data_IF_263782508651
#
_entry.id   IF_263782508651
#
_cell.length_a   1.000
_cell.length_b   1.000
_cell.length_c   1.000
_cell.angle_alpha   90.00
_cell.angle_beta   90.00
_cell.angle_gamma   90.00
#
_symmetry.space_group_name_H-M   'P 1'
#
loop_
_entity.id
_entity.type
_entity.pdbx_description
1 polymer ?
#
# COMPACT_ATOMS: atom_id res chain seq x y z
N UNK A 1 10.55 -30.33 38.74
CA UNK A 1 11.39 -29.25 38.54
C UNK A 1 10.98 -29.17 36.75
N UNK A 2 10.08 -28.17 36.61
CA UNK A 2 9.21 -27.80 35.31
C UNK A 2 10.38 -26.98 34.39
N UNK A 3 10.63 -27.37 33.18
CA UNK A 3 11.31 -26.75 32.22
C UNK A 3 10.31 -25.15 31.80
N UNK A 4 11.57 -23.94 31.80
CA UNK A 4 10.43 -22.90 31.19
C UNK A 4 10.49 -23.14 29.90
N UNK A 5 9.05 -23.12 29.56
CA UNK A 5 8.61 -23.04 27.48
C UNK A 5 9.10 -22.12 27.30
N UNK A 6 9.99 -21.99 26.50
CA UNK A 6 10.65 -21.08 25.81
C UNK A 6 9.91 -20.26 24.57
N UNK A 7 8.63 -19.17 25.31
CA UNK A 7 8.13 -18.80 24.02
C UNK A 7 9.02 -18.59 23.03
N UNK A 8 9.23 -19.15 22.00
CA UNK A 8 9.71 -18.50 20.74
C UNK A 8 9.03 -17.24 20.02
N UNK A 9 9.53 -16.16 20.35
CA UNK A 9 8.56 -14.88 19.61
C UNK A 9 9.06 -15.30 18.17
N UNK A 10 8.11 -15.12 17.17
CA UNK A 10 7.89 -14.88 15.94
C UNK A 10 9.12 -14.23 15.14
N UNK A 11 9.57 -14.61 14.11
CA UNK A 11 10.41 -13.47 13.41
C UNK A 11 9.90 -12.80 12.66
N UNK A 12 9.63 -11.19 12.73
CA UNK A 12 9.39 -10.37 12.10
C UNK A 12 8.99 -10.65 10.57
N UNK A 13 9.86 -11.05 10.29
CA UNK A 13 9.57 -11.53 8.94
C UNK A 13 8.97 -12.84 8.11
N UNK A 14 8.94 -13.97 9.33
CA UNK A 14 7.55 -14.34 9.31
C UNK A 14 6.52 -13.95 9.02
N UNK A 15 6.34 -12.88 10.66
CA UNK A 15 5.11 -11.99 10.66
C UNK A 15 4.31 -11.32 9.23
N UNK A 16 5.46 -10.48 8.35
CA UNK A 16 5.48 -10.06 7.24
C UNK A 16 4.82 -11.05 6.40
N UNK A 17 5.40 -12.03 5.86
CA UNK A 17 5.56 -13.43 5.13
C UNK A 17 3.66 -13.74 4.99
N UNK A 18 3.54 -13.92 6.54
CA UNK A 18 2.08 -14.08 6.77
C UNK A 18 0.86 -13.52 6.64
N UNK A 19 0.76 -12.05 7.11
CA UNK A 19 0.48 -10.72 6.64
C UNK A 19 0.06 -10.70 5.16
N UNK A 20 0.91 -10.70 4.46
CA UNK A 20 1.00 -10.60 3.01
C UNK A 20 0.47 -11.77 2.17
N UNK A 21 0.34 -12.74 3.05
CA UNK A 21 -0.39 -14.13 2.68
C UNK A 21 -2.01 -14.08 3.08
N UNK A 22 -2.20 -13.39 3.82
CA UNK A 22 -3.49 -12.89 4.45
C UNK A 22 -4.43 -12.27 3.36
N UNK A 23 -3.22 -10.89 2.96
CA UNK A 23 -3.96 -9.77 2.07
C UNK A 23 -4.25 -10.15 0.93
N UNK A 24 -3.75 -11.10 0.02
CA UNK A 24 -4.00 -11.97 -1.05
C UNK A 24 -5.52 -12.79 -0.54
N UNK A 25 -5.38 -13.69 0.13
CA UNK A 25 -6.60 -14.57 0.51
C UNK A 25 -7.52 -13.47 0.72
N UNK A 26 -7.50 -12.47 1.65
CA UNK A 26 -8.90 -11.53 1.96
C UNK A 26 -9.40 -10.99 0.75
N UNK A 27 -8.36 -10.34 -0.28
CA UNK A 27 -8.91 -10.13 -1.93
C UNK A 27 -9.29 -11.05 -2.83
N UNK A 28 -9.16 -12.01 -2.65
CA UNK A 28 -9.44 -13.22 -3.42
C UNK A 28 -11.00 -13.59 -2.81
N UNK A 29 -11.25 -13.77 -1.58
CA UNK A 29 -12.21 -14.09 -1.17
C UNK A 29 -13.52 -12.78 -1.37
N UNK A 30 -12.78 -11.73 -1.32
CA UNK A 30 -13.91 -10.32 -1.56
C UNK A 30 -14.38 -10.62 -2.95
N UNK A 31 -12.86 -10.82 -4.10
CA UNK A 31 -13.21 -10.67 -5.64
C UNK A 31 -14.04 -11.84 -6.03
N UNK A 32 -14.22 -13.04 -5.45
CA UNK A 32 -15.15 -14.15 -5.67
C UNK A 32 -16.73 -13.83 -5.16
N UNK A 33 -16.73 -13.05 -3.95
CA UNK A 33 -17.83 -13.10 -3.45
C UNK A 33 -18.47 -11.67 -3.88
N UNK A 34 -17.75 -10.75 -4.90
CA UNK A 34 -18.68 -9.54 -5.14
C UNK A 34 -18.21 -10.00 -7.01
N UNK A 35 -17.83 -10.68 -7.53
CA UNK A 35 -17.45 -11.06 -8.80
C UNK A 35 -16.83 -9.72 -9.19
N UNK A 36 -16.17 -9.55 -8.83
CA UNK A 36 -14.47 -8.56 -9.63
C UNK A 36 -14.27 -7.82 -8.36
N UNK A 37 -13.07 -7.26 -8.67
CA UNK A 37 -11.79 -6.54 -7.87
C UNK A 37 -10.25 -6.18 -8.27
N UNK A 38 -9.75 -5.57 -8.18
CA UNK A 38 -8.65 -5.41 -7.80
C UNK A 38 -7.74 -6.04 -7.26
N UNK A 39 -7.28 -7.57 -7.90
CA UNK A 39 -7.09 -8.54 -7.15
C UNK A 39 -5.11 -8.82 -7.72
N UNK A 40 -4.82 -7.99 -8.67
CA UNK A 40 -3.55 -8.16 -9.02
C UNK A 40 -2.67 -7.74 -8.16
N UNK A 41 -3.12 -6.32 -7.87
CA UNK A 41 -2.85 -5.01 -6.98
C UNK A 41 -2.17 -5.08 -5.60
N UNK A 42 -3.13 -6.59 -5.01
CA UNK A 42 -3.09 -7.28 -3.82
C UNK A 42 -2.00 -8.72 -3.86
N UNK A 43 -2.22 -9.01 -5.36
CA UNK A 43 -0.99 -10.26 -5.29
C UNK A 43 0.87 -9.63 -5.83
N UNK A 44 0.96 -8.08 -6.30
CA UNK A 44 2.07 -7.05 -6.32
C UNK A 44 2.68 -6.82 -5.16
N UNK A 45 1.58 -6.05 -5.04
CA UNK A 45 1.75 -5.27 -3.32
C UNK A 45 2.06 -5.96 -1.73
N UNK A 46 0.93 -7.21 -1.83
CA UNK A 46 1.55 -7.36 -0.28
C UNK A 46 2.81 -7.74 0.31
N UNK A 47 3.68 -8.47 0.03
CA UNK A 47 4.75 -7.98 0.37
C UNK A 47 5.18 -6.69 1.09
N UNK A 48 5.34 -5.51 -0.06
CA UNK A 48 5.57 -4.23 0.26
C UNK A 48 4.77 -3.64 1.65
N UNK A 49 3.16 -3.93 1.38
CA UNK A 49 2.58 -2.96 2.27
C UNK A 49 2.82 -4.36 3.98
N UNK A 50 2.71 -5.02 3.75
CA UNK A 50 3.18 -6.52 4.89
C UNK A 50 4.57 -5.64 5.86
N UNK A 51 5.42 -5.45 4.72
CA UNK A 51 6.91 -5.21 5.61
C UNK A 51 6.59 -3.67 6.08
N UNK A 52 5.97 -3.26 5.23
CA UNK A 52 5.75 -1.57 6.15
C UNK A 52 5.08 -1.37 7.38
N UNK A 53 4.08 -2.21 7.37
CA UNK A 53 2.98 -2.03 8.86
C UNK A 53 3.42 -2.74 10.13
N UNK A 54 4.62 -4.14 9.32
CA UNK A 54 5.18 -4.94 10.44
C UNK A 54 6.09 -4.58 10.95
N UNK A 55 6.78 -3.81 9.97
CA UNK A 55 8.34 -3.44 10.43
C UNK A 55 9.08 -2.27 9.88
N UNK A 56 8.55 -1.89 9.13
CA UNK A 56 9.32 -0.48 8.83
C UNK A 56 8.94 0.62 9.66
N UNK A 57 7.50 1.07 9.45
CA UNK A 57 6.74 2.36 10.03
C UNK A 57 6.91 2.15 11.29
N UNK A 58 7.21 3.51 12.08
CA UNK A 58 6.97 3.24 13.36
C UNK A 58 6.07 3.93 13.96
N UNK A 59 4.92 3.36 13.76
CA UNK A 59 3.71 3.59 13.67
C UNK A 59 2.47 3.52 15.55
N UNK A 60 2.49 4.37 15.95
CA UNK A 60 1.77 4.24 16.93
C UNK A 60 0.42 3.40 17.34
N UNK A 61 -0.38 2.75 18.58
CA UNK A 61 -1.36 2.19 18.32
C UNK A 61 -2.51 2.57 17.56
N UNK A 62 -3.40 1.72 16.79
CA UNK A 62 -4.40 2.57 15.68
C UNK A 62 -5.28 3.15 16.96
N UNK A 63 -5.45 4.31 16.42
CA UNK A 63 -6.81 5.12 17.19
C UNK A 63 -8.41 5.00 16.39
N UNK A 64 -8.46 4.42 14.97
CA UNK A 64 -9.47 4.36 14.44
C UNK A 64 -10.17 3.24 14.58
N UNK A 65 -11.64 3.28 15.22
CA UNK A 65 -12.18 2.40 15.28
C UNK A 65 -12.90 1.40 14.01
N UNK A 66 -12.58 -0.24 14.78
CA UNK A 66 -12.08 -1.21 14.19
C UNK A 66 -13.30 -1.50 13.23
N UNK A 67 -14.48 -0.73 13.23
CA UNK A 67 -15.82 -0.72 12.49
C UNK A 67 -16.02 0.77 11.79
N UNK A 68 -15.38 0.88 10.41
CA UNK A 68 -15.57 2.11 10.66
C UNK A 68 -16.70 3.22 10.26
N UNK A 69 -16.70 4.19 10.88
CA UNK A 69 -17.71 5.04 10.94
C UNK A 69 -18.97 5.45 9.37
N UNK A 70 -19.55 5.90 9.40
CA UNK A 70 -20.53 5.85 8.77
C UNK A 70 -19.97 7.21 7.67
N UNK A 71 -19.99 7.29 6.35
CA UNK A 71 -19.78 8.67 5.32
C UNK A 71 -20.36 9.95 6.35
N UNK A 72 -19.61 11.01 6.52
CA UNK A 72 -20.21 12.29 7.45
C UNK A 72 -21.10 13.63 6.38
N UNK A 73 -20.89 12.81 5.59
CA UNK A 73 -21.16 14.26 4.02
C UNK A 73 -20.03 14.86 3.98
N UNK A 74 -20.68 15.74 2.66
CA UNK A 74 -19.47 16.29 2.14
C UNK A 74 -19.43 17.17 3.47
N UNK A 75 -17.85 18.33 3.45
CA UNK A 75 -17.17 18.91 4.53
C UNK A 75 -17.85 20.54 4.01
N UNK A 76 -17.96 20.77 4.62
CA UNK A 76 -19.02 22.41 5.19
C UNK A 76 -19.09 23.04 6.32
N UNK A 77 -19.77 24.28 6.12
CA UNK A 77 -19.17 25.62 7.85
C UNK A 77 -19.71 25.04 8.99
N UNK A 78 -20.57 24.13 8.76
CA UNK A 78 -21.10 23.51 10.33
C UNK A 78 -20.47 21.69 9.90
N UNK A 79 -19.69 20.86 9.13
CA UNK A 79 -19.04 20.14 8.82
C UNK A 79 -17.83 19.54 8.58
N UNK A 80 -16.75 19.98 9.59
CA UNK A 80 -15.32 20.13 9.62
C UNK A 80 -15.04 18.58 8.65
N UNK A 81 -13.78 18.99 8.26
CA UNK A 81 -13.62 17.80 7.22
C UNK A 81 -12.73 16.73 8.21
N UNK A 82 -13.27 15.29 8.04
CA UNK A 82 -13.72 14.36 8.81
C UNK A 82 -12.10 13.51 8.60
N UNK A 83 -11.30 14.11 8.82
CA UNK A 83 -9.80 13.70 8.69
C UNK A 83 -9.28 11.91 9.47
N UNK A 84 -10.41 11.24 9.53
CA UNK A 84 -10.02 10.13 10.51
C UNK A 84 -9.39 9.00 9.79
N UNK A 85 -9.51 8.87 8.46
CA UNK A 85 -8.55 7.95 8.29
C UNK A 85 -6.77 7.76 8.33
N UNK A 86 -6.42 8.91 8.87
CA UNK A 86 -5.13 8.49 9.44
C UNK A 86 -5.18 7.94 10.87
N UNK A 87 -6.04 8.28 11.65
CA UNK A 87 -6.56 7.51 12.93
C UNK A 87 -5.82 5.78 12.86
N UNK A 88 -6.08 5.05 11.85
CA UNK A 88 -5.57 3.98 11.64
C UNK A 88 -4.08 3.72 11.93
N UNK A 89 -3.81 4.81 11.08
CA UNK A 89 -2.17 4.79 11.14
C UNK A 89 -1.51 4.99 12.47
N UNK A 90 -2.29 5.14 14.00
CA UNK A 90 -2.45 5.95 14.89
C UNK A 90 -2.16 7.46 15.09
N UNK A 91 -1.27 8.09 16.50
CA UNK A 91 -0.91 9.53 16.55
C UNK A 91 -0.75 10.08 15.89
N UNK A 92 -0.76 11.45 15.53
CA UNK A 92 0.39 12.46 15.11
C UNK A 92 1.14 12.82 15.60
N UNK A 93 2.04 12.03 16.29
CA UNK A 93 3.18 11.89 17.12
C UNK A 93 4.55 12.53 16.15
N UNK A 94 5.62 13.80 17.35
CA UNK A 94 6.61 14.17 16.04
C UNK A 94 7.61 13.19 15.90
N UNK A 95 7.53 12.08 17.05
CA UNK A 95 8.52 10.58 16.02
C UNK A 95 8.10 9.76 15.90
N UNK A 96 6.82 9.51 15.58
CA UNK A 96 5.76 8.65 14.65
C UNK A 96 5.55 9.48 13.09
N UNK A 97 5.81 7.70 12.45
CA UNK A 97 5.72 7.86 11.05
C UNK A 97 4.35 8.07 10.07
N UNK A 98 4.48 8.68 9.01
CA UNK A 98 3.62 8.50 8.61
C UNK A 98 3.57 7.96 7.35
N UNK A 99 2.17 7.43 7.06
CA UNK A 99 1.70 6.93 5.27
C UNK A 99 1.14 7.83 4.74
N UNK A 100 1.79 7.69 3.60
CA UNK A 100 0.50 8.63 2.03
C UNK A 100 1.10 7.54 1.44
N UNK A 101 -0.58 6.89 0.81
CA UNK A 101 -1.30 6.44 0.28
C UNK A 101 -1.81 6.78 -1.30
N UNK A 102 -0.84 6.70 -2.09
CA UNK A 102 -1.11 7.22 -3.25
C UNK A 102 -1.76 6.83 -4.12
N UNK A 103 -1.57 5.06 -4.83
CA UNK A 103 -2.49 4.71 -5.69
C UNK A 103 -3.76 4.18 -5.14
N UNK A 104 -4.81 5.03 -5.02
CA UNK A 104 -6.25 4.51 -4.05
C UNK A 104 -6.92 3.18 -5.40
N UNK A 105 -6.63 3.12 -6.46
CA UNK A 105 -6.96 1.55 -6.54
C UNK A 105 -6.31 0.60 -5.73
N UNK A 106 -5.63 0.56 -5.10
CA UNK A 106 -5.00 -0.36 -4.23
C UNK A 106 -5.72 -0.69 -3.20
N UNK A 107 -6.84 0.21 -2.50
CA UNK A 107 -7.78 0.45 -1.17
C UNK A 107 -7.81 -0.70 -0.46
N UNK A 108 -8.37 -1.67 -2.06
CA UNK A 108 -8.74 -3.00 -1.29
C UNK A 108 -7.34 -3.91 -0.58
N UNK A 109 -6.47 -3.99 -1.22
CA UNK A 109 -5.29 -4.05 -0.44
C UNK A 109 -4.59 -3.55 0.70
N UNK A 110 -4.99 -2.27 0.86
CA UNK A 110 -5.25 -1.57 1.98
C UNK A 110 -5.49 -1.88 3.02
N UNK A 111 -7.16 -2.21 2.71
CA UNK A 111 -8.23 -2.33 3.85
C UNK A 111 -7.28 -3.86 4.76
N UNK A 112 -7.32 -4.67 3.53
CA UNK A 112 -6.71 -6.25 3.48
C UNK A 112 -5.55 -6.10 4.55
N UNK A 113 -4.92 -5.34 4.32
CA UNK A 113 -3.58 -5.16 5.30
C UNK A 113 -3.90 -4.33 6.71
N UNK A 114 -4.82 -3.60 6.57
CA UNK A 114 -5.05 -3.04 7.91
C UNK A 114 -5.66 -4.11 8.77
N UNK A 115 -6.65 -5.05 8.43
CA UNK A 115 -7.18 -5.68 8.89
C UNK A 115 -6.09 -6.92 9.66
N UNK A 116 -5.36 -7.37 8.24
CA UNK A 116 -3.76 -8.57 8.56
C UNK A 116 -3.47 -7.86 9.95
N UNK A 117 -2.83 -6.86 10.09
CA UNK A 117 -1.83 -6.01 11.21
C UNK A 117 -3.10 -5.72 12.13
N UNK A 118 -4.70 -6.16 12.49
CA UNK A 118 -5.52 -5.72 13.70
C UNK A 118 -5.42 -4.66 14.00
N UNK A 119 -6.15 -3.33 12.62
CA UNK A 119 -6.26 -2.22 12.67
C UNK A 119 -7.58 -1.65 12.62
N UNK A 120 -7.83 -2.73 11.93
CA UNK A 120 -9.36 -2.99 11.05
C UNK A 120 -9.89 -4.27 11.59
N UNK A 121 -11.35 -4.32 11.68
CA UNK A 121 -12.22 -5.68 11.65
C UNK A 121 -12.69 -6.35 10.37
N UNK A 122 -12.51 -7.88 9.91
CA UNK A 122 -12.89 -8.23 8.30
C UNK A 122 -13.95 -7.53 8.13
N UNK A 123 -15.17 -7.29 9.03
CA UNK A 123 -16.40 -6.94 8.14
C UNK A 123 -16.12 -5.58 7.57
N UNK A 124 -15.37 -4.86 7.98
CA UNK A 124 -15.28 -3.94 7.13
C UNK A 124 -15.47 -4.01 5.98
N UNK A 125 -15.17 -4.85 5.16
CA UNK A 125 -14.60 -5.44 4.08
C UNK A 125 -16.01 -5.87 3.04
N UNK A 126 -17.36 -5.75 4.27
CA UNK A 126 -18.44 -5.87 3.63
C UNK A 126 -19.12 -4.58 3.16
N UNK A 127 -18.43 -3.62 3.67
CA UNK A 127 -19.01 -2.17 3.48
C UNK A 127 -18.31 -1.29 2.13
N UNK A 128 -17.17 -2.09 1.81
CA UNK A 128 -16.08 -1.66 0.69
C UNK A 128 -17.34 -1.22 -0.42
N UNK A 129 -17.09 0.28 -0.79
CA UNK A 129 -17.52 0.92 -1.97
C UNK A 129 -19.21 0.76 -1.72
N UNK A 130 -20.06 0.80 -0.27
CA UNK A 130 -21.35 0.41 -0.46
C UNK A 130 -21.57 2.19 0.14
N UNK A 131 -22.82 2.53 -0.42
CA UNK A 131 -23.59 3.73 -0.20
C UNK A 131 -23.21 4.08 1.70
N UNK A 132 -23.04 5.66 1.21
CA UNK A 132 -22.54 5.97 3.01
C UNK A 132 -21.49 5.41 3.37
N UNK A 133 -20.60 4.66 2.89
CA UNK A 133 -19.75 4.41 3.72
C UNK A 133 -18.17 4.95 3.38
N UNK A 134 -17.10 4.68 4.63
CA UNK A 134 -16.49 5.30 4.27
C UNK A 134 -14.61 4.19 3.95
N UNK A 135 -15.19 2.95 3.74
CA UNK A 135 -14.48 2.72 3.29
C UNK A 135 -14.40 2.14 1.42
N UNK A 136 -13.89 2.96 1.17
CA UNK A 136 -13.79 3.18 -0.20
C UNK A 136 -12.72 3.16 -1.18
N UNK A 137 -13.22 2.69 -2.38
CA UNK A 137 -12.63 2.16 -3.65
C UNK A 137 -11.24 3.82 -3.88
N UNK A 138 -12.21 4.73 -4.12
CA UNK A 138 -11.58 5.97 -4.19
C UNK A 138 -11.50 6.90 -2.95
N UNK A 139 -10.29 6.02 -1.90
CA UNK A 139 -10.07 6.43 -0.34
C UNK A 139 -9.94 8.07 -0.43
N UNK A 140 -10.76 8.86 0.45
CA UNK A 140 -10.51 10.23 1.44
C UNK A 140 -9.63 10.01 2.61
N UNK A 141 -9.54 11.04 3.17
CA UNK A 141 -8.94 11.05 4.35
C UNK A 141 -9.71 10.74 5.32
N UNK A 142 -11.16 10.63 5.12
CA UNK A 142 -11.84 9.75 6.06
C UNK A 142 -11.98 8.25 5.63
N UNK A 143 -11.24 7.68 4.55
CA UNK A 143 -11.25 6.08 4.39
C UNK A 143 -10.31 5.51 5.40
N UNK A 144 -10.40 4.18 5.99
CA UNK A 144 -9.11 3.38 6.80
C UNK A 144 -8.18 3.33 6.57
N UNK A 145 -6.77 4.60 7.04
CA UNK A 145 -5.32 4.13 6.54
C UNK A 145 -5.15 5.68 5.23
N UNK A 146 -6.38 5.90 4.83
CA UNK A 146 -5.82 7.55 3.76
C UNK A 146 -6.06 8.66 4.79
N UNK A 147 -4.59 9.23 4.83
CA UNK A 147 -4.09 10.17 5.04
C UNK A 147 -4.67 11.66 4.77
N UNK A 148 -4.18 11.22 3.21
CA UNK A 148 -4.71 12.45 2.38
C UNK A 148 -5.34 11.58 1.11
N UNK A 149 -6.72 12.97 0.66
CA UNK A 149 -7.40 12.80 -0.78
C UNK A 149 -6.36 12.20 -2.09
N UNK A 150 -6.17 11.58 -2.53
CA UNK A 150 -5.39 11.40 -3.66
C UNK A 150 -6.13 10.33 -5.05
N UNK A 151 -7.60 10.95 -4.98
CA UNK A 151 -8.38 10.13 -6.05
C UNK A 151 -7.36 10.55 -7.70
N UNK A 152 -6.85 11.65 -7.74
CA UNK A 152 -5.57 11.61 -9.04
C UNK A 152 -4.60 10.89 -8.71
N UNK A 153 -3.96 10.45 -9.62
CA UNK A 153 -2.82 10.09 -9.58
C UNK A 153 -1.14 10.83 -9.17
N UNK A 154 -0.92 10.33 -8.39
CA UNK A 154 0.85 11.56 -8.30
C UNK A 154 0.40 12.20 -7.49
N UNK A 155 -0.73 12.88 -7.17
CA UNK A 155 -1.14 13.90 -6.23
C UNK A 155 -0.47 13.66 -5.02
N UNK A 156 -0.42 12.54 -4.44
CA UNK A 156 -0.38 12.34 -3.06
C UNK A 156 1.04 12.58 -2.61
N UNK A 157 2.34 12.34 -3.91
CA UNK A 157 3.46 12.44 -3.50
C UNK A 157 3.92 14.04 -3.13
N UNK A 158 3.33 15.04 -3.50
CA UNK A 158 3.39 16.30 -3.42
C UNK A 158 3.08 16.82 -2.04
N UNK A 159 1.96 16.26 -1.67
CA UNK A 159 1.31 16.60 -0.35
C UNK A 159 2.43 15.83 0.65
N UNK A 160 2.92 14.42 0.84
CA UNK A 160 3.58 13.97 0.93
C UNK A 160 5.28 14.85 1.45
N UNK A 161 5.89 14.87 0.30
CA UNK A 161 6.99 16.20 0.48
C UNK A 161 6.32 17.60 1.21
N UNK A 162 5.50 17.98 1.22
CA UNK A 162 5.11 19.52 2.15
C UNK A 162 4.68 18.78 3.50
N UNK A 163 4.16 17.55 4.07
CA UNK A 163 4.16 17.34 4.79
C UNK A 163 5.64 16.98 5.58
N UNK A 164 6.38 16.56 4.46
CA UNK A 164 7.92 16.23 4.98
C UNK A 164 8.83 17.41 5.44
N UNK A 165 8.55 18.56 4.53
CA UNK A 165 9.42 19.66 4.55
C UNK A 165 8.77 20.53 5.94
N UNK A 166 7.38 20.40 6.31
CA UNK A 166 6.71 20.66 7.74
C UNK A 166 7.43 20.13 8.62
N UNK A 167 7.21 19.07 8.61
CA UNK A 167 8.34 18.01 10.19
C UNK A 167 9.84 18.61 10.03
N UNK A 168 10.79 18.63 9.07
CA UNK A 168 11.88 18.86 9.18
C UNK A 168 11.60 20.05 9.47
N UNK A 169 11.13 21.26 9.22
CA UNK A 169 11.27 22.44 9.48
C UNK A 169 11.00 22.41 11.20
N UNK A 170 10.09 21.86 11.98
CA UNK A 170 9.99 21.55 13.49
C UNK A 170 10.68 20.68 13.75
N UNK A 171 11.56 20.06 13.31
CA UNK A 171 12.66 18.89 14.02
C UNK A 171 12.16 18.07 14.22
N UNK A 172 10.71 17.29 13.81
CA UNK A 172 10.30 16.25 13.89
C UNK A 172 11.07 14.83 13.34
N UNK A 173 11.44 13.80 14.32
CA UNK A 173 11.88 12.82 13.76
C UNK A 173 11.43 11.55 12.98
N UNK A 174 10.00 11.81 12.93
CA UNK A 174 8.79 10.77 12.16
C UNK A 174 9.59 10.60 11.00
N UNK A 175 9.23 9.81 9.83
CA UNK A 175 9.49 9.82 8.34
C UNK A 175 8.13 9.91 8.09
N UNK A 176 8.10 10.08 6.54
CA UNK A 176 7.11 10.47 5.57
C UNK A 176 7.21 9.20 4.46
N UNK A 177 6.26 8.11 4.71
CA UNK A 177 6.52 7.08 3.78
C UNK A 177 5.64 6.84 2.73
N UNK A 178 5.82 6.93 1.31
CA UNK A 178 5.25 6.73 0.80
C UNK A 178 4.62 5.28 -0.22
N UNK A 179 3.78 4.92 -0.30
CA UNK A 179 3.02 3.80 -1.67
C UNK A 179 2.80 4.31 -2.79
N UNK A 180 3.19 4.08 -3.85
CA UNK A 180 3.12 4.36 -4.63
C UNK A 180 3.18 2.90 -5.94
N UNK A 181 2.42 3.51 -7.43
CA UNK A 181 2.23 2.66 -8.32
C UNK A 181 3.07 3.06 -9.42
N UNK A 182 3.64 1.97 -10.25
CA UNK A 182 4.99 2.40 -11.39
C UNK A 182 4.10 3.57 -12.32
N UNK A 183 2.33 3.12 -12.82
CA UNK A 183 2.07 3.77 -13.57
C UNK A 183 2.08 5.69 -12.87
N UNK A 184 2.25 5.82 -12.07
CA UNK A 184 2.01 6.93 -11.21
C UNK A 184 3.90 7.85 -12.19
N UNK A 185 4.84 6.89 -12.44
CA UNK A 185 5.06 7.64 -13.28
C UNK A 185 5.18 7.83 -14.53
N UNK A 186 4.26 8.33 -15.13
CA UNK A 186 3.76 8.40 -16.31
C UNK A 186 2.96 9.88 -16.00
N UNK A 187 3.04 10.28 -14.93
CA UNK A 187 1.95 11.58 -14.59
C UNK A 187 3.91 12.43 -14.43
N UNK A 188 3.09 13.80 -14.84
CA UNK A 188 4.61 15.17 -14.69
C UNK A 188 4.66 15.03 -13.22
N UNK A 189 3.66 15.30 -12.44
CA UNK A 189 3.57 15.66 -10.85
C UNK A 189 4.42 14.80 -10.11
N UNK A 190 4.81 13.22 -10.60
CA UNK A 190 5.60 12.80 -9.64
C UNK A 190 6.96 13.46 -9.98
N UNK A 191 8.03 13.36 -11.20
CA UNK A 191 8.76 14.52 -11.23
C UNK A 191 9.20 15.73 -10.53
N UNK A 192 7.92 16.50 -11.01
CA UNK A 192 7.86 17.74 -10.14
C UNK A 192 8.21 17.40 -8.71
N UNK A 193 7.25 16.64 -8.30
CA UNK A 193 7.60 16.13 -6.62
C UNK A 193 9.07 16.04 -5.95
N UNK A 194 9.80 15.30 -6.70
CA UNK A 194 11.03 14.82 -6.57
C UNK A 194 12.16 16.05 -7.21
N UNK A 195 12.10 16.80 -7.75
CA UNK A 195 13.06 17.72 -7.62
C UNK A 195 12.40 19.19 -6.41
N UNK A 196 11.61 18.99 -5.99
CA UNK A 196 11.17 19.55 -5.02
C UNK A 196 11.80 18.76 -4.04
N UNK A 197 11.28 17.75 -3.70
CA UNK A 197 12.28 16.86 -2.51
C UNK A 197 13.86 17.18 -2.36
N UNK A 198 14.45 16.23 -3.48
CA UNK A 198 15.42 17.22 -3.78
C UNK A 198 16.19 18.23 -3.30
N UNK A 199 15.91 19.73 -3.76
CA UNK A 199 15.73 21.08 -3.76
C UNK A 199 15.68 21.07 -2.35
N UNK A 200 14.86 20.81 -1.22
CA UNK A 200 14.45 20.94 -0.12
C UNK A 200 15.21 19.98 0.81
N UNK A 201 15.95 18.65 0.15
CA UNK A 201 16.76 17.78 0.99
C UNK A 201 16.03 16.97 1.65
N UNK A 202 15.01 16.76 1.19
CA UNK A 202 13.94 16.03 2.54
C UNK A 202 14.44 14.37 2.24
N UNK A 203 15.61 13.52 3.47
CA UNK A 203 15.99 12.85 3.51
C UNK A 203 14.99 12.08 4.80
N UNK A 204 13.87 12.47 5.37
CA UNK A 204 12.90 12.08 5.93
C UNK A 204 11.68 11.64 5.45
N UNK A 205 12.05 11.20 3.51
CA UNK A 205 10.65 10.44 3.20
C UNK A 205 11.40 9.41 2.26
N UNK A 206 10.79 8.43 2.26
CA UNK A 206 10.63 7.10 2.07
C UNK A 206 9.84 6.68 0.69
N UNK A 207 9.68 6.54 -0.32
CA UNK A 207 9.02 5.70 -0.86
C UNK A 207 8.98 4.47 -1.94
N UNK A 208 8.55 3.84 -1.57
CA UNK A 208 7.68 2.53 -2.26
C UNK A 208 7.12 2.44 -3.22
N UNK A 209 7.28 1.92 -4.49
CA UNK A 209 6.92 1.89 -6.16
C UNK A 209 6.78 0.13 -5.87
N UNK A 210 5.36 -0.11 -6.42
CA UNK A 210 4.84 -1.06 -6.86
C UNK A 210 5.56 -1.32 -8.61
N UNK A 211 6.17 -1.71 -8.54
CA UNK A 211 6.51 -1.76 -10.31
C UNK A 211 6.64 -3.28 -10.51
N UNK A 212 5.28 -3.42 -10.91
CA UNK A 212 4.66 -4.61 -11.74
C UNK A 212 4.78 -4.63 -12.97
N UNK A 213 4.87 -3.81 -13.76
CA UNK A 213 4.63 -3.77 -14.94
C UNK A 213 3.35 -3.30 -15.48
N UNK A 214 2.29 -3.38 -14.74
CA UNK A 214 0.79 -3.14 -15.33
C UNK A 214 0.42 -1.87 -15.24
N UNK A 215 -0.22 -1.37 -16.04
CA UNK A 215 -1.51 -0.63 -15.92
C UNK A 215 -2.88 -0.48 -16.46
N UNK A 216 -3.53 0.15 -16.30
CA UNK A 216 -5.08 -0.13 -16.75
C UNK A 216 -5.33 -1.02 -18.18
N UNK A 217 -4.15 0.02 -19.04
CA UNK A 217 -4.96 -1.14 -20.70
C UNK A 217 -4.15 -2.02 -20.68
N UNK A 218 -2.90 -2.26 -19.68
CA UNK A 218 -2.15 -3.41 -20.34
C UNK A 218 -0.88 -3.39 -19.72
N UNK A 219 0.23 -3.80 -20.31
CA UNK A 219 1.51 -4.11 -20.09
C UNK A 219 2.34 -2.23 -20.01
N UNK A 220 2.87 -1.98 -18.86
CA UNK A 220 3.15 -0.64 -19.23
C UNK A 220 3.99 -0.42 -20.19
N UNK A 221 5.18 -1.25 -20.38
CA UNK A 221 5.96 -1.03 -21.96
C UNK A 221 5.47 -1.16 -22.75
N UNK A 222 4.22 -1.20 -23.11
CA UNK A 222 3.44 -1.29 -24.52
C UNK A 222 2.39 -0.21 -24.81
N UNK A 223 1.99 0.44 -23.53
CA UNK A 223 1.42 1.87 -23.36
C UNK A 223 2.05 2.80 -23.11
N UNK A 224 2.67 3.36 -22.30
CA UNK A 224 3.94 4.25 -22.28
C UNK A 224 5.22 3.96 -21.35
N UNK A 225 6.41 3.63 -21.91
CA UNK A 225 7.12 2.85 -21.42
C UNK A 225 8.05 3.95 -20.55
N UNK A 226 8.19 3.72 -19.11
CA UNK A 226 8.82 4.31 -18.24
C UNK A 226 10.12 3.92 -18.07
N UNK A 227 10.60 2.64 -18.58
CA UNK A 227 11.85 2.13 -18.14
C UNK A 227 13.27 3.30 -18.40
N UNK A 228 14.04 3.44 -18.55
CA UNK A 228 14.80 2.76 -16.85
C UNK A 228 14.75 3.57 -15.82
N UNK A 229 13.48 3.25 -14.88
CA UNK A 229 12.86 3.99 -13.67
C UNK A 229 13.91 4.20 -12.79
N UNK A 230 15.16 3.00 -12.40
CA UNK A 230 15.92 3.54 -11.58
C UNK A 230 17.00 5.33 -12.15
N UNK A 231 16.93 5.14 -13.28
CA UNK A 231 18.00 5.70 -13.62
C UNK A 231 17.80 7.38 -13.51
N UNK A 232 16.02 7.63 -14.19
CA UNK A 232 15.45 8.52 -14.18
C UNK A 232 14.97 9.31 -13.11
N UNK A 233 15.13 9.00 -12.05
CA UNK A 233 14.55 8.76 -10.13
C UNK A 233 15.87 9.06 -9.79
N UNK A 234 16.91 8.56 -10.35
CA UNK A 234 18.44 9.23 -9.65
C UNK A 234 18.51 10.80 -10.30
N UNK A 235 18.47 10.57 -11.73
CA UNK A 235 18.31 11.76 -12.46
C UNK A 235 17.54 13.35 -11.39
N UNK A 236 16.72 13.06 -11.38
CA UNK A 236 15.71 13.32 -10.31
C UNK A 236 16.38 13.84 -8.58
N UNK A 237 17.19 13.21 -8.31
CA UNK A 237 17.81 13.65 -7.13
C UNK A 237 17.66 12.40 -5.89
N UNK A 238 17.02 11.40 -6.18
CA UNK A 238 16.78 10.39 -5.21
C UNK A 238 17.47 9.53 -5.23
N UNK A 239 17.63 8.84 -3.82
CA UNK A 239 18.76 7.65 -3.67
C UNK A 239 17.41 6.28 -3.93
N UNK A 240 18.06 5.80 -5.16
CA UNK A 240 17.77 5.13 -5.62
C UNK A 240 17.55 3.43 -5.22
N UNK A 241 17.33 2.49 -4.76
CA UNK A 241 17.10 1.02 -4.56
C UNK A 241 16.15 0.11 -5.17
N UNK A 242 16.77 -0.84 -5.80
CA UNK A 242 16.04 -1.93 -6.56
C UNK A 242 15.82 -3.06 -5.85
N UNK A 243 14.72 -3.59 -6.01
CA UNK A 243 14.77 -4.56 -5.24
C UNK A 243 13.59 -5.50 -5.71
N UNK A 244 13.80 -7.15 -5.41
CA UNK A 244 12.34 -7.88 -5.44
C UNK A 244 11.50 -7.43 -4.81
N UNK A 245 10.45 -7.17 -4.98
CA UNK A 245 9.11 -6.48 -4.12
C UNK A 245 8.68 -7.82 -3.37
N UNK A 246 9.18 -8.98 -3.72
CA UNK A 246 8.25 -10.26 -3.02
C UNK A 246 9.41 -10.78 -1.41
N UNK A 247 10.60 -9.96 -1.58
CA UNK A 247 11.35 -10.03 -0.70
C UNK A 247 11.21 -9.44 0.48
N UNK A 248 10.52 -10.08 1.40
CA UNK A 248 10.42 -9.05 2.60
C UNK A 248 12.34 -8.17 3.47
N UNK A 249 13.04 -9.53 3.43
CA UNK A 249 14.02 -8.66 3.88
C UNK A 249 15.16 -7.81 3.29
N UNK A 250 14.39 -8.24 1.96
CA UNK A 250 15.29 -6.61 1.30
C UNK A 250 14.29 -5.71 1.15
N UNK A 251 13.12 -5.47 1.46
CA UNK A 251 12.13 -4.48 1.44
C UNK A 251 12.51 -3.61 2.89
N UNK A 252 12.86 -4.47 4.19
CA UNK A 252 12.87 -4.28 4.98
C UNK A 252 14.76 -3.15 5.18
N UNK A 253 15.79 -4.24 4.27
CA UNK A 253 16.78 -3.47 4.33
C UNK A 253 16.92 -1.97 3.46
N UNK A 254 15.94 -1.87 2.77
CA UNK A 254 16.04 -0.95 1.93
C UNK A 254 15.60 0.51 2.68
N UNK A 255 14.60 0.11 3.74
CA UNK A 255 14.66 1.17 4.52
C UNK A 255 15.08 1.76 5.08
N UNK A 256 16.13 0.86 6.12
CA UNK A 256 17.88 1.53 6.34
C UNK A 256 18.93 2.03 5.65
N UNK A 257 19.20 2.02 4.53
CA UNK A 257 19.42 2.52 3.10
C UNK A 257 20.08 3.67 3.87
N UNK A 258 21.26 4.34 4.27
CA UNK A 258 22.02 5.83 4.41
C UNK A 258 21.52 7.01 2.70
N UNK A 259 20.65 7.94 2.95
CA UNK A 259 20.61 8.93 2.10
C UNK A 259 20.57 10.51 2.54
N UNK A 260 21.53 10.71 3.02
CA UNK A 260 21.82 12.14 3.65
C UNK A 260 21.36 13.20 2.52
N UNK A 261 20.08 13.95 2.69
CA UNK A 261 19.89 15.11 2.71
C UNK A 261 19.04 14.56 0.86
N UNK A 262 18.97 13.31 1.05
CA UNK A 262 18.37 12.89 -0.44
C UNK A 262 16.68 12.21 -0.31
N UNK A 263 15.56 12.49 -0.81
CA UNK A 263 14.59 11.26 -0.61
C UNK A 263 15.00 9.73 -1.09
N UNK A 264 14.91 8.65 -0.28
CA UNK A 264 14.67 7.43 -0.71
C UNK A 264 13.65 7.08 -1.47
N UNK A 265 14.29 6.24 -2.24
CA UNK A 265 12.79 5.74 -3.22
C UNK A 265 13.89 4.22 -3.65
N UNK A 266 12.54 3.17 -3.17
CA UNK A 266 12.41 1.88 -3.82
C UNK A 266 11.54 1.38 -4.74
N UNK A 267 12.60 1.17 -5.67
CA UNK A 267 11.86 0.32 -6.78
C UNK A 267 11.29 -1.03 -6.83
N UNK A 268 10.35 -1.27 -6.17
CA UNK A 268 9.76 -3.13 -6.02
C UNK A 268 9.47 -3.49 -7.19
N UNK A 269 10.39 -4.31 -7.54
CA UNK A 269 9.92 -5.33 -8.84
C UNK A 269 8.97 -6.42 -8.20
N UNK A 270 8.01 -6.52 -8.90
CA UNK A 270 6.75 -6.97 -8.33
C UNK A 270 6.14 -8.14 -9.42
N UNK A 271 5.48 -9.02 -9.15
CA UNK A 271 4.75 -9.82 -10.06
C UNK A 271 3.13 -9.96 -9.60
N UNK A 272 2.87 -9.33 -10.46
CA UNK A 272 0.80 -9.33 -10.63
C UNK A 272 -0.08 -10.56 -10.31
N UNK A 273 0.00 -11.81 -10.34
CA UNK A 273 -0.11 -12.80 -10.40
C UNK A 273 0.60 -13.69 -9.00
N UNK A 274 1.33 -12.73 -8.42
CA UNK A 274 1.75 -13.91 -7.12
C UNK A 274 0.86 -14.29 -6.31
N UNK A 275 1.12 -16.14 -5.88
CA UNK A 275 0.56 -16.71 -5.11
C UNK A 275 -1.29 -16.98 -5.75
N UNK A 276 -1.56 -16.59 -6.87
CA UNK A 276 -2.56 -16.22 -7.55
C UNK A 276 -2.28 -16.79 -8.97
N UNK A 277 -1.68 -18.13 -9.52
CA UNK A 277 -1.52 -18.34 -10.86
C UNK A 277 -2.36 -18.57 -12.07
N UNK A 278 -3.67 -18.72 -11.80
CA UNK A 278 -4.76 -18.26 -12.76
C UNK A 278 -5.17 -16.94 -13.60
N UNK A 279 -4.35 -15.87 -12.37
CA UNK A 279 -4.49 -14.79 -13.06
C UNK A 279 -3.32 -14.47 -14.11
N UNK A 280 -2.62 -15.56 -14.79
CA UNK A 280 -1.66 -15.43 -15.59
C UNK A 280 -2.09 -15.62 -17.24
N UNK A 281 -3.59 -16.16 -17.48
CA UNK A 281 -3.93 -16.59 -18.12
C UNK A 281 -5.00 -15.26 -18.50
N UNK A 282 -5.22 -14.11 -18.03
CA UNK A 282 -5.90 -12.91 -18.55
C UNK A 282 -4.81 -11.88 -18.47
N UNK A 283 -3.47 -12.54 -18.94
CA UNK A 283 -2.70 -11.05 -19.48
C UNK A 283 -3.07 -10.95 -21.09
N UNK A 284 -2.89 -9.59 -21.29
CA UNK A 284 -2.18 -8.26 -20.53
C UNK A 284 -3.26 -7.51 -19.45
N UNK A 285 -4.34 -8.21 -19.69
CA UNK A 285 -5.47 -7.05 -18.49
C UNK A 285 -5.49 -8.02 -17.42
N UNK A 286 -4.84 -7.37 -16.28
CA UNK A 286 -4.43 -7.48 -15.01
C UNK A 286 -5.34 -6.49 -14.24
N UNK A 287 -5.51 -5.84 -14.68
CA UNK A 287 -6.01 -4.59 -13.52
C UNK A 287 -6.94 -4.81 -13.02
N UNK A 288 -8.27 -5.09 -13.74
CA UNK A 288 -9.73 -5.56 -12.62
C UNK A 288 -10.29 -6.98 -13.46
N UNK A 289 -10.38 -7.68 -12.37
CA UNK A 289 -10.67 -8.85 -12.67
C UNK A 289 -12.05 -9.10 -12.64
N UNK A 290 -13.04 -9.77 -13.68
CA UNK A 290 -14.17 -9.50 -13.95
C UNK A 290 -14.48 -11.35 -14.37
N UNK A 291 -15.02 -12.33 -13.24
CA UNK A 291 -15.11 -13.83 -13.57
C UNK A 291 -16.24 -13.84 -15.20
N UNK A 292 -15.64 -14.44 -16.28
CA UNK A 292 -16.51 -14.98 -17.07
C UNK A 292 -17.26 -15.74 -17.45
N UNK A 293 -17.01 -16.69 -16.48
CA UNK A 293 -18.21 -17.97 -16.40
C UNK A 293 -17.84 -18.78 -15.01
N UNK A 294 -18.62 -19.33 -14.28
CA UNK A 294 -18.61 -20.44 -13.19
C UNK A 294 -17.87 -20.93 -13.26
N UNK A 295 -17.22 -21.63 -14.45
CA UNK A 295 -16.05 -22.55 -14.72
C UNK A 295 -14.62 -21.72 -14.15
N UNK A 296 -14.38 -20.64 -14.31
CA UNK A 296 -13.54 -19.99 -14.43
C UNK A 296 -13.48 -19.43 -12.78
N UNK A 297 -14.75 -19.33 -12.33
CA UNK A 297 -14.07 -18.42 -10.73
C UNK A 297 -14.29 -19.87 -10.13
N UNK A 298 -14.74 -20.92 -10.44
CA UNK A 298 -14.63 -22.33 -9.61
C UNK A 298 -12.67 -22.46 -9.21
N UNK A 299 -11.91 -22.14 -10.61
CA UNK A 299 -10.52 -22.12 -10.44
C UNK A 299 -9.85 -21.42 -9.32
N UNK A 300 -10.34 -20.06 -9.03
CA UNK A 300 -10.11 -19.17 -8.12
C UNK A 300 -10.76 -19.77 -6.75
N UNK A 301 -12.03 -20.55 -6.53
CA UNK A 301 -12.18 -20.82 -5.35
C UNK A 301 -11.10 -22.31 -5.21
N UNK A 302 -10.68 -23.01 -5.93
CA UNK A 302 -9.66 -23.57 -5.67
C UNK A 302 -8.75 -23.06 -5.50
N UNK A 303 -7.84 -22.26 -5.79
CA UNK A 303 -6.37 -21.59 -5.20
C UNK A 303 -7.11 -20.73 -3.60
N UNK A 304 -8.27 -20.23 -3.59
CA UNK A 304 -8.72 -19.91 -2.70
C UNK A 304 -8.52 -21.22 -1.40
N UNK A 305 -9.00 -22.01 -1.57
CA UNK A 305 -9.29 -23.21 -0.78
C UNK A 305 -7.46 -23.73 -0.24
N UNK A 306 -6.93 -23.91 -1.13
CA UNK A 306 -5.73 -24.04 -1.02
C UNK A 306 -4.97 -22.94 -0.16
N UNK A 307 -4.71 -21.70 -0.30
CA UNK A 307 -4.90 -20.56 0.62
C UNK A 307 -5.03 -21.28 2.32
N UNK A 308 -6.65 -21.15 2.63
CA UNK A 308 -7.08 -21.57 3.91
C UNK A 308 -6.13 -22.90 4.53
N UNK A 309 -5.61 -23.98 3.73
CA UNK A 309 -5.46 -25.55 4.26
C UNK A 309 -3.78 -24.65 4.46
N UNK A 310 -2.60 -23.91 3.80
CA UNK A 310 -1.46 -23.11 4.46
C UNK A 310 -1.36 -22.55 5.64
N UNK A 311 -2.86 -21.90 6.25
CA UNK A 311 -2.47 -21.37 7.40
C UNK A 311 -2.70 -22.17 8.83
N UNK A 312 -3.15 -23.09 8.65
CA UNK A 312 -2.83 -24.26 9.40
C UNK A 312 -1.84 -25.06 9.82
#
# INVERSE_FOLDING_TARGET
MAMPVTVQTERWSDVARRVARGIRRRVLEYVLRHDGGYLSQACSAAEILATLYTHVMRLGPSQGPMIPRPFPGVPGPNRPLAGWGGLYNGPRAPDLDRLIFSPVHYALALYATLIEVGRLAPEALEMFNQDGSTVEMIGAEHSPGIEVTAGSLSQAISVAGGIALARKLRGETGRVWVFMSDGELQEGQTWEALLAMAHYRLDNVGIYIDANGQQCDGRIETVMNIEPIAAKLEAFGACVVEVDGHDVEALAASAERPHPGRPLVVVCRTDPCRGIEPLRERAPKLHYVRFRSEAERAVYRAVLAQMEVGDE
#
